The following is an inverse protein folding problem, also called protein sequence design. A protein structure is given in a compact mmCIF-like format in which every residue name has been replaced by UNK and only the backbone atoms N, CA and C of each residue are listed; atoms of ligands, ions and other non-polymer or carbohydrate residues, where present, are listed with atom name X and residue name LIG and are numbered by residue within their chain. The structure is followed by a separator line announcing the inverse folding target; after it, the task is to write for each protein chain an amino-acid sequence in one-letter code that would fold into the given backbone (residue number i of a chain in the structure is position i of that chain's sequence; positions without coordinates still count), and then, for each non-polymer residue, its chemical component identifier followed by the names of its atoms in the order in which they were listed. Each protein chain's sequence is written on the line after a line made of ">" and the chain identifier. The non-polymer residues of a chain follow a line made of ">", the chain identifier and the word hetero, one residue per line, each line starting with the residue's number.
data_IF_370193791339
#
_entry.id   IF_370193791339
#
_cell.length_a   1.000
_cell.length_b   1.000
_cell.length_c   1.000
_cell.angle_alpha   90.00
_cell.angle_beta   90.00
_cell.angle_gamma   90.00
#
_symmetry.space_group_name_H-M   'P 1'
#
loop_
_entity.id
_entity.type
_entity.pdbx_description
1 polymer ?
#
# COMPACT_ATOMS: atom_id res chain seq x y z
N UNK A 1 -4.13 23.13 4.91
CA UNK A 1 -4.27 22.13 3.67
C UNK A 1 -3.41 21.24 4.02
N UNK A 2 -3.33 19.90 4.45
CA UNK A 2 -2.69 18.64 4.82
C UNK A 2 -1.95 18.31 3.05
N UNK A 3 -0.90 18.66 3.30
CA UNK A 3 -0.49 18.28 1.47
C UNK A 3 0.20 16.84 1.91
N UNK A 4 -0.67 15.85 1.69
CA UNK A 4 -0.31 14.46 1.54
C UNK A 4 0.81 14.10 0.36
N UNK A 5 1.94 13.92 0.77
CA UNK A 5 3.12 13.82 -0.12
C UNK A 5 3.25 12.44 0.02
N UNK A 6 2.68 11.32 -0.96
CA UNK A 6 3.30 10.15 -0.84
C UNK A 6 4.81 9.91 -1.21
N UNK A 7 5.05 10.49 -1.94
CA UNK A 7 6.73 10.52 -2.05
C UNK A 7 7.44 10.46 -1.30
N UNK A 8 8.30 9.05 -0.38
CA UNK A 8 9.20 9.79 0.07
C UNK A 8 10.76 9.62 -0.15
N UNK A 9 11.49 10.11 1.08
CA UNK A 9 13.32 9.61 0.19
C UNK A 9 13.33 8.03 -0.09
N UNK A 10 14.51 7.78 -0.68
CA UNK A 10 15.30 6.50 -1.20
C UNK A 10 15.01 5.44 -0.24
N UNK A 11 15.95 6.84 0.60
CA UNK A 11 15.96 5.24 2.07
C UNK A 11 15.49 4.79 2.88
N UNK A 12 14.09 5.36 2.73
CA UNK A 12 12.60 4.97 3.58
C UNK A 12 11.97 3.50 2.29
N UNK A 13 12.13 3.65 1.07
CA UNK A 13 12.00 2.64 -0.04
C UNK A 13 12.74 1.22 0.24
N UNK A 14 14.19 2.05 0.35
CA UNK A 14 14.97 0.40 0.22
C UNK A 14 15.31 -0.17 1.64
N UNK A 15 14.92 0.38 2.76
CA UNK A 15 14.54 -0.08 4.05
C UNK A 15 13.47 -0.94 4.08
N UNK A 16 12.29 -0.16 3.65
CA UNK A 16 11.01 -0.90 3.05
C UNK A 16 11.10 -2.67 2.15
N UNK A 17 11.90 -2.49 1.59
CA UNK A 17 12.25 -3.41 0.43
C UNK A 17 13.18 -4.31 1.14
N UNK A 18 14.18 -4.23 2.03
CA UNK A 18 14.98 -4.73 2.94
C UNK A 18 13.85 -5.48 3.89
N UNK A 19 13.28 -4.55 4.88
CA UNK A 19 12.50 -5.84 5.45
C UNK A 19 11.29 -6.73 4.61
N UNK A 20 10.71 -6.36 3.85
CA UNK A 20 10.58 -7.77 2.97
C UNK A 20 10.57 -8.71 2.47
N UNK A 21 12.34 -8.53 1.84
CA UNK A 21 13.05 -9.20 1.59
C UNK A 21 13.46 -10.38 2.96
N UNK A 22 13.55 -9.90 3.87
CA UNK A 22 14.33 -10.70 5.19
C UNK A 22 12.71 -11.51 6.08
N UNK A 23 11.47 -10.89 5.63
CA UNK A 23 10.06 -11.59 6.09
C UNK A 23 10.19 -12.69 5.16
N UNK A 24 10.31 -12.39 3.91
CA UNK A 24 9.90 -13.39 2.92
C UNK A 24 11.19 -14.30 3.02
N UNK A 25 12.13 -14.30 3.36
CA UNK A 25 13.31 -15.36 3.73
C UNK A 25 13.21 -16.35 4.98
N UNK A 26 12.17 -15.35 5.98
CA UNK A 26 12.13 -16.18 7.72
C UNK A 26 11.07 -16.90 6.88
N UNK A 27 10.02 -16.47 5.98
CA UNK A 27 8.79 -17.16 6.12
C UNK A 27 8.70 -18.62 5.07
N UNK A 28 10.33 -18.82 4.31
CA UNK A 28 10.54 -19.71 3.86
C UNK A 28 11.40 -20.15 5.06
N UNK A 29 12.32 -20.11 5.43
CA UNK A 29 13.41 -20.99 6.61
C UNK A 29 12.02 -21.39 7.54
N UNK A 30 10.83 -20.62 8.21
CA UNK A 30 9.74 -21.26 8.86
C UNK A 30 9.27 -22.90 8.20
N UNK A 31 8.90 -22.03 6.81
CA UNK A 31 7.98 -23.18 6.14
C UNK A 31 8.51 -24.56 5.95
N UNK A 32 10.30 -24.34 5.73
CA UNK A 32 11.39 -25.59 4.99
C UNK A 32 11.44 -26.49 7.10
N UNK A 33 11.65 -25.46 8.11
CA UNK A 33 11.39 -25.52 9.41
C UNK A 33 10.93 -27.19 9.76
N UNK A 34 9.05 -26.09 9.60
CA UNK A 34 8.13 -26.86 9.72
C UNK A 34 7.78 -28.06 9.12
N UNK A 35 8.22 -28.51 7.72
CA UNK A 35 8.17 -29.46 7.12
C UNK A 35 9.27 -30.62 7.53
N UNK A 36 9.94 -30.30 8.07
CA UNK A 36 11.20 -30.98 8.45
C UNK A 36 11.14 -31.81 9.71
N UNK A 37 10.04 -30.89 10.62
CA UNK A 37 9.50 -31.33 11.94
C UNK A 37 8.29 -32.25 11.47
N UNK A 38 7.68 -32.24 10.46
CA UNK A 38 6.67 -32.97 10.13
C UNK A 38 6.84 -33.93 9.55
N UNK A 39 7.70 -34.42 8.93
CA UNK A 39 8.85 -35.42 8.61
C UNK A 39 9.05 -36.41 9.08
N UNK A 40 9.37 -36.15 10.46
CA UNK A 40 9.38 -37.41 11.39
C UNK A 40 10.95 -37.91 11.40
N UNK A 41 12.03 -37.28 10.45
CA UNK A 41 13.29 -37.79 10.09
C UNK A 41 14.12 -37.00 11.51
N UNK A 42 14.79 -38.23 11.96
CA UNK A 42 15.81 -38.29 13.25
C UNK A 42 17.35 -37.90 12.52
N UNK A 43 17.88 -37.00 13.50
CA UNK A 43 19.47 -36.59 13.72
C UNK A 43 20.17 -37.85 13.07
N UNK A 44 20.96 -38.35 12.24
CA UNK A 44 21.67 -39.77 12.75
C UNK A 44 23.34 -39.06 13.13
N UNK A 45 23.87 -38.79 14.54
CA UNK A 45 25.26 -38.55 14.28
C UNK A 45 26.23 -39.41 13.61
N UNK A 46 25.74 -40.77 12.82
CA UNK A 46 27.05 -41.57 12.19
C UNK A 46 27.14 -41.10 10.77
N UNK A 47 26.67 -40.21 10.35
CA UNK A 47 26.33 -39.54 8.75
C UNK A 47 25.92 -38.34 9.32
N UNK A 48 26.77 -37.08 9.06
CA UNK A 48 26.79 -36.20 9.17
C UNK A 48 26.12 -35.27 7.89
N UNK A 49 24.86 -35.59 7.79
CA UNK A 49 24.44 -34.91 6.43
C UNK A 49 24.22 -33.17 6.78
N UNK A 50 24.95 -32.57 5.94
CA UNK A 50 24.65 -31.24 6.12
C UNK A 50 23.33 -30.57 5.80
N UNK A 51 22.26 -31.11 6.62
CA UNK A 51 21.31 -30.42 6.79
C UNK A 51 20.60 -30.05 7.96
N UNK A 52 21.74 -28.65 7.68
CA UNK A 52 21.27 -27.34 8.68
C UNK A 52 20.43 -27.01 7.59
N UNK A 53 18.99 -27.14 8.15
CA UNK A 53 17.42 -26.10 7.49
C UNK A 53 17.12 -26.84 6.36
N UNK A 54 16.37 -27.77 6.48
CA UNK A 54 15.67 -27.88 5.13
C UNK A 54 16.69 -29.21 3.59
N UNK A 55 17.53 -29.05 3.63
CA UNK A 55 18.75 -29.77 3.22
C UNK A 55 19.41 -28.78 1.98
N UNK A 56 20.53 -29.20 1.14
CA UNK A 56 20.84 -28.69 0.22
C UNK A 56 19.99 -28.12 -0.79
N UNK A 57 18.79 -28.95 -1.07
CA UNK A 57 17.74 -27.69 -2.13
C UNK A 57 17.48 -26.84 -1.52
N UNK A 58 16.79 -26.85 -0.40
CA UNK A 58 16.32 -25.47 0.70
C UNK A 58 17.34 -24.49 0.63
N UNK A 59 18.83 -24.78 0.63
CA UNK A 59 19.71 -23.17 0.87
C UNK A 59 19.86 -22.99 -0.22
N UNK A 60 19.92 -23.53 -1.59
CA UNK A 60 20.30 -23.38 -3.09
C UNK A 60 18.89 -22.37 -3.33
N UNK A 61 17.74 -22.75 -2.82
CA UNK A 61 16.43 -22.22 -3.04
C UNK A 61 16.69 -20.86 -2.65
N UNK A 62 16.93 -20.70 -1.07
CA UNK A 62 16.63 -19.13 -0.61
C UNK A 62 18.16 -18.37 -1.02
N UNK A 63 19.63 -19.06 -1.51
CA UNK A 63 20.36 -18.16 -2.06
C UNK A 63 20.10 -17.59 -4.05
N UNK A 64 19.02 -18.52 -4.63
CA UNK A 64 18.30 -17.88 -5.29
C UNK A 64 17.22 -17.16 -5.57
N UNK A 65 16.65 -17.08 -4.10
CA UNK A 65 15.77 -16.09 -3.78
C UNK A 65 16.78 -14.81 -3.15
N UNK A 66 17.73 -14.69 -2.57
CA UNK A 66 18.50 -13.69 -2.73
C UNK A 66 19.18 -12.93 -3.25
N UNK A 67 19.34 -13.70 -4.39
CA UNK A 67 20.33 -13.07 -5.18
C UNK A 67 19.14 -12.24 -6.50
N UNK A 68 18.04 -12.87 -6.83
CA UNK A 68 16.79 -12.49 -7.79
C UNK A 68 16.28 -10.78 -6.70
N UNK A 69 15.80 -10.84 -5.61
CA UNK A 69 15.92 -9.89 -4.19
C UNK A 69 16.75 -8.70 -4.61
N UNK A 70 18.44 -9.05 -4.48
CA UNK A 70 19.21 -7.82 -4.74
C UNK A 70 19.05 -7.60 -5.92
N UNK A 71 19.27 -8.53 -7.46
CA UNK A 71 19.09 -7.74 -8.42
C UNK A 71 17.46 -6.91 -9.11
N UNK A 72 16.53 -7.22 -8.11
CA UNK A 72 15.23 -6.68 -8.52
C UNK A 72 15.39 -5.73 -7.62
N UNK A 73 16.08 -4.92 -6.14
CA UNK A 73 16.08 -4.29 -5.45
C UNK A 73 15.86 -2.78 -6.72
N UNK A 74 16.70 -2.27 -7.05
CA UNK A 74 16.78 -0.70 -8.12
C UNK A 74 15.49 -0.26 -8.39
N UNK A 75 15.45 -1.75 -9.61
CA UNK A 75 14.03 -1.33 -10.15
C UNK A 75 12.62 -1.31 -8.99
N UNK A 76 12.35 -2.17 -8.49
CA UNK A 76 11.22 -2.33 -7.73
C UNK A 76 11.66 -1.18 -6.59
N UNK A 77 12.51 -0.40 -6.18
CA UNK A 77 12.28 1.28 -5.35
C UNK A 77 12.01 2.27 -6.46
N UNK A 78 12.77 1.92 -7.96
CA UNK A 78 12.51 3.03 -8.82
C UNK A 78 11.36 2.70 -9.30
N UNK A 79 10.54 1.85 -9.42
CA UNK A 79 8.98 1.70 -9.81
C UNK A 79 7.65 2.33 -8.38
N UNK A 80 8.34 1.90 -7.09
CA UNK A 80 7.76 2.15 -5.72
C UNK A 80 7.69 4.12 -5.93
N UNK A 81 8.93 4.89 -6.14
CA UNK A 81 8.77 6.25 -6.42
C UNK A 81 8.24 6.58 -7.56
N UNK A 82 8.03 6.15 -8.52
CA UNK A 82 7.28 6.39 -9.39
C UNK A 82 6.02 6.22 -9.56
N UNK A 83 5.13 5.37 -9.22
CA UNK A 83 3.54 5.51 -8.54
C UNK A 83 3.52 6.76 -7.63
N UNK A 84 4.21 6.67 -6.41
CA UNK A 84 4.13 7.87 -5.37
C UNK A 84 4.27 9.20 -6.27
N UNK A 85 5.21 9.08 -6.98
CA UNK A 85 5.48 10.87 -7.60
C UNK A 85 3.85 10.90 -8.27
N UNK A 86 3.54 10.25 -9.11
CA UNK A 86 2.51 10.14 -9.69
C UNK A 86 1.20 10.36 -9.13
N UNK A 87 1.24 10.02 -8.02
CA UNK A 87 -0.17 10.04 -6.76
C UNK A 87 0.24 11.63 -6.68
N UNK A 88 1.26 11.86 -6.30
CA UNK A 88 1.45 13.49 -5.75
C UNK A 88 1.01 14.39 -7.09
N UNK A 89 1.55 13.61 -8.14
CA UNK A 89 1.26 14.52 -9.31
C UNK A 89 -0.34 14.37 -9.16
N UNK A 90 -1.20 13.48 -9.75
CA UNK A 90 -2.45 13.45 -9.31
C UNK A 90 -3.27 14.01 -8.56
N UNK A 91 -2.81 14.46 -7.38
CA UNK A 91 -3.07 15.25 -6.54
C UNK A 91 -2.77 17.16 -6.51
N UNK A 92 -2.01 16.79 -7.01
CA UNK A 92 -1.42 18.77 -7.08
C UNK A 92 -2.44 18.97 -8.75
N UNK A 93 -2.31 18.18 -10.27
CA UNK A 93 -3.26 18.27 -11.18
C UNK A 93 -4.68 18.94 -11.00
N UNK A 94 -5.06 18.09 -9.88
CA UNK A 94 -6.69 18.05 -9.94
C UNK A 94 -7.28 19.29 -9.93
N UNK A 95 -8.58 19.46 -10.29
CA UNK A 95 -9.45 20.48 -10.40
C UNK A 95 -10.62 20.25 -9.43
N UNK A 96 -10.14 21.24 -8.47
CA UNK A 96 -11.61 21.35 -7.46
C UNK A 96 -12.63 21.76 -8.33
N UNK A 97 -13.98 20.75 -7.89
CA UNK A 97 -15.30 21.31 -8.79
C UNK A 97 -15.53 22.36 -8.23
N UNK A 98 -16.32 23.20 -9.09
CA UNK A 98 -16.91 24.54 -8.68
C UNK A 98 -18.68 25.12 -8.69
N UNK A 99 -19.07 25.97 -8.40
CA UNK A 99 -19.93 25.64 -8.26
C UNK A 99 -21.30 25.21 -6.75
N UNK A 100 -20.51 24.39 -6.29
CA UNK A 100 -20.93 23.78 -5.18
C UNK A 100 -22.00 24.40 -4.19
N UNK A 101 -22.94 23.87 -3.82
CA UNK A 101 -23.73 24.84 -2.52
C UNK A 101 -24.54 24.15 -1.66
N UNK A 102 -23.72 25.04 -0.08
CA UNK A 102 -24.01 23.73 1.07
C UNK A 102 -25.65 23.52 1.26
N UNK A 103 -25.86 21.98 1.37
CA UNK A 103 -27.72 21.69 1.26
C UNK A 103 -28.63 22.38 2.79
N UNK A 104 -27.50 22.98 3.41
CA UNK A 104 -28.27 23.46 5.07
C UNK A 104 -28.67 24.98 4.68
N UNK A 105 -27.41 26.07 3.88
CA UNK A 105 -27.91 27.16 3.87
C UNK A 105 -27.78 27.97 2.79
N UNK A 106 -27.57 27.15 1.74
CA UNK A 106 -27.42 27.00 0.53
C UNK A 106 -26.18 28.22 0.31
N UNK A 107 -25.11 28.92 1.17
CA UNK A 107 -23.97 29.11 1.24
C UNK A 107 -22.99 28.47 -0.29
N UNK A 108 -22.49 29.46 -0.79
CA UNK A 108 -21.13 28.75 -1.56
C UNK A 108 -20.24 27.84 -0.84
N UNK A 109 -20.00 26.88 -1.55
CA UNK A 109 -18.97 26.13 -0.61
C UNK A 109 -17.20 25.82 -1.31
N UNK A 110 -16.66 26.89 -1.41
CA UNK A 110 -15.01 27.52 -1.31
C UNK A 110 -14.21 26.80 -0.38
N UNK A 111 -14.48 26.28 0.71
CA UNK A 111 -13.25 25.83 1.01
C UNK A 111 -13.53 24.30 1.45
N UNK A 112 -12.31 23.96 0.51
CA UNK A 112 -11.81 22.61 0.22
C UNK A 112 -10.92 22.59 1.61
N UNK A 113 -11.62 21.49 2.18
CA UNK A 113 -10.58 20.95 3.46
C UNK A 113 -9.63 19.54 3.19
N UNK A 114 -10.39 18.99 2.26
CA UNK A 114 -9.08 17.71 2.18
C UNK A 114 -8.98 17.37 0.52
N UNK A 115 -8.52 16.43 0.10
CA UNK A 115 -8.17 16.10 -0.95
C UNK A 115 -7.55 14.93 -1.19
N UNK A 116 -8.20 13.75 -1.64
CA UNK A 116 -7.55 12.61 -0.97
C UNK A 116 -8.06 11.41 -2.00
N UNK A 117 -6.62 10.58 -2.31
CA UNK A 117 -7.13 9.43 -3.13
C UNK A 117 -7.87 8.77 -3.36
N UNK A 118 -9.00 7.98 -3.84
CA UNK A 118 -9.96 6.70 -3.31
C UNK A 118 -9.93 6.35 -4.44
N UNK A 119 -10.59 5.20 -4.21
CA UNK A 119 -11.21 4.33 -5.24
C UNK A 119 -12.54 4.14 -5.53
N UNK A 120 -13.20 4.74 -6.24
CA UNK A 120 -14.69 4.80 -6.81
C UNK A 120 -15.25 3.22 -6.86
N UNK A 121 -16.80 3.59 -6.97
CA UNK A 121 -17.54 2.48 -7.37
C UNK A 121 -16.69 1.22 -7.88
N UNK A 122 -16.27 1.59 -8.92
CA UNK A 122 -15.93 0.53 -10.54
C UNK A 122 -13.99 0.14 -9.84
N UNK A 123 -13.84 0.77 -8.92
CA UNK A 123 -12.08 0.47 -8.68
C UNK A 123 -11.30 1.22 -9.85
N UNK A 124 -11.70 2.61 -9.98
CA UNK A 124 -10.86 3.60 -10.21
C UNK A 124 -10.40 4.66 -9.19
N UNK A 125 -9.66 4.69 -9.64
CA UNK A 125 -8.41 5.62 -8.22
C UNK A 125 -8.48 7.50 -8.90
N UNK A 126 -9.53 7.90 -7.64
CA UNK A 126 -10.06 9.39 -8.48
C UNK A 126 -9.89 10.18 -7.05
N UNK A 127 -9.38 11.33 -7.02
CA UNK A 127 -9.19 12.50 -6.24
C UNK A 127 -10.91 12.54 -5.88
N UNK A 128 -10.77 12.39 -4.43
CA UNK A 128 -12.17 13.32 -3.96
C UNK A 128 -11.60 14.51 -2.95
N UNK A 129 -12.54 15.44 -3.01
CA UNK A 129 -12.50 16.62 -2.48
C UNK A 129 -13.20 16.64 -1.63
N UNK A 130 -13.29 16.98 -0.34
CA UNK A 130 -13.81 17.13 0.57
C UNK A 130 -14.60 18.71 1.04
N UNK A 131 -15.29 19.30 0.94
CA UNK A 131 -15.41 20.87 1.40
C UNK A 131 -16.63 21.25 2.75
N UNK A 132 -16.01 22.33 3.59
CA UNK A 132 -16.78 22.23 4.18
C UNK A 132 -17.43 23.63 4.56
N UNK A 133 -18.79 23.89 5.18
CA UNK A 133 -19.32 24.75 5.07
C UNK A 133 -18.88 25.48 6.14
N UNK A 134 -18.20 26.95 6.21
CA UNK A 134 -18.26 27.96 6.74
C UNK A 134 -19.19 28.77 7.78
N UNK A 135 -20.20 28.29 7.21
CA UNK A 135 -21.67 29.15 8.20
C UNK A 135 -22.30 27.52 9.13
N UNK A 136 -22.43 26.80 8.72
CA UNK A 136 -23.20 25.72 9.77
C UNK A 136 -22.16 24.22 9.13
N UNK A 137 -20.90 24.19 8.99
CA UNK A 137 -19.76 23.02 9.35
C UNK A 137 -20.58 22.11 8.63
N UNK A 138 -21.50 21.78 8.26
CA UNK A 138 -22.11 20.57 7.18
C UNK A 138 -20.59 20.56 5.95
N UNK A 139 -20.41 19.14 5.86
CA UNK A 139 -19.01 18.58 4.64
C UNK A 139 -19.96 18.27 3.76
N UNK A 140 -19.76 18.48 2.65
CA UNK A 140 -19.94 17.32 1.40
C UNK A 140 -18.67 17.46 0.80
N UNK A 141 -18.66 16.05 0.31
CA UNK A 141 -17.60 15.31 -0.61
C UNK A 141 -17.94 15.21 -2.44
N UNK A 142 -17.02 15.68 -3.44
CA UNK A 142 -16.94 15.41 -4.51
C UNK A 142 -15.88 14.51 -5.35
N UNK A 143 -15.98 14.15 -5.89
CA UNK A 143 -14.90 13.50 -7.30
C UNK A 143 -14.73 14.63 -8.12
N UNK A 144 -13.30 14.20 -8.30
CA UNK A 144 -12.70 15.25 -9.60
C UNK A 144 -13.80 15.51 -10.54
N UNK A 145 -14.60 14.12 -11.26
CA UNK A 145 -15.51 14.46 -12.62
C UNK A 145 -17.07 15.31 -11.75
N UNK A 146 -16.78 15.79 -10.75
CA UNK A 146 -17.73 16.69 -10.44
C UNK A 146 -19.17 15.80 -9.48
N UNK A 147 -19.18 14.56 -9.86
CA UNK A 147 -20.38 13.96 -9.09
C UNK A 147 -20.10 13.61 -7.52
N UNK A 148 -21.37 13.68 -6.77
CA UNK A 148 -20.92 14.12 -5.62
C UNK A 148 -20.82 12.53 -4.82
N UNK A 149 -20.07 12.16 -4.05
CA UNK A 149 -19.78 11.13 -2.75
C UNK A 149 -21.03 10.37 -1.96
N UNK A 150 -21.16 9.40 -2.32
CA UNK A 150 -22.14 8.80 -1.34
C UNK A 150 -21.71 7.84 -0.63
N UNK A 151 -21.91 7.89 0.65
CA UNK A 151 -21.98 7.11 1.48
C UNK A 151 -22.33 5.36 1.08
N UNK A 152 -21.53 4.39 1.40
CA UNK A 152 -21.79 3.07 1.21
C UNK A 152 -21.77 2.79 2.55
N UNK A 153 -23.31 2.45 3.16
CA UNK A 153 -23.31 2.27 4.62
C UNK A 153 -23.02 0.40 4.91
N UNK A 154 -21.97 0.28 5.37
CA UNK A 154 -21.71 -1.08 5.66
C UNK A 154 -22.80 -1.32 6.80
N UNK A 155 -23.56 -2.51 6.03
CA UNK A 155 -25.17 -2.57 7.29
C UNK A 155 -24.21 -3.46 7.90
N UNK A 156 -23.98 -3.80 9.48
CA UNK A 156 -24.10 -4.68 10.24
C UNK A 156 -24.97 -5.95 10.44
N UNK A 157 -24.59 -7.27 10.50
CA UNK A 157 -24.52 -8.56 10.07
C UNK A 157 -25.95 -8.55 11.32
N UNK A 158 -27.14 -8.43 11.05
CA UNK A 158 -27.82 -8.82 12.72
C UNK A 158 -27.73 -10.12 13.37
#
# INVERSE_FOLDING_TARGET
>A
MNNYKHLQDYTYYSELYDRMTIDECECWDSEVHDTYVKSGEKFNPTKPSRRLHGGLVADLALYFKKGESYANKEKTISDWMSRDRAKDGRLEDATEPKGIRCLGCSSRLTNCISRDLMDDSTGNEQVLFMFECGKCHKRRAFWENGLEWEPRPTLCKD
#
